data_IF_746155745506
#
_entry.id   IF_746155745506
#
_cell.length_a   1.000
_cell.length_b   1.000
_cell.length_c   1.000
_cell.angle_alpha   90.00
_cell.angle_beta   90.00
_cell.angle_gamma   90.00
#
_symmetry.space_group_name_H-M   'P 1'
#
loop_
_entity.id
_entity.type
_entity.pdbx_description
1 polymer ?
#
# COMPACT_ATOMS: atom_id res chain seq x y z
N UNK A 1 -23.97 13.10 18.61
CA UNK A 1 -23.14 12.24 18.22
C UNK A 1 -22.30 12.62 17.28
N UNK A 2 -20.70 12.89 17.81
CA UNK A 2 -19.91 14.05 17.36
C UNK A 2 -19.14 12.95 15.41
N UNK A 3 -19.39 14.08 14.42
CA UNK A 3 -18.82 13.20 13.76
C UNK A 3 -17.51 13.52 13.68
N UNK A 4 -16.89 12.42 13.43
CA UNK A 4 -15.46 12.10 13.60
C UNK A 4 -14.71 12.14 12.05
N UNK A 5 -14.11 13.57 12.35
CA UNK A 5 -13.29 13.39 10.99
C UNK A 5 -11.97 12.71 10.65
N UNK A 6 -12.10 12.37 9.85
CA UNK A 6 -10.90 11.24 9.09
C UNK A 6 -9.53 12.25 9.77
N UNK A 7 -9.30 11.26 10.47
CA UNK A 7 -7.71 12.32 10.77
C UNK A 7 -6.31 11.20 10.37
N UNK A 8 -5.69 11.92 9.84
CA UNK A 8 -3.86 11.16 9.23
C UNK A 8 -3.56 10.79 9.58
N UNK A 9 -3.84 10.41 11.13
CA UNK A 9 -3.57 9.41 12.11
C UNK A 9 -4.33 7.81 11.89
N UNK A 10 -5.53 7.98 11.39
CA UNK A 10 -6.48 7.26 11.05
C UNK A 10 -6.01 6.60 9.90
N UNK A 11 -5.75 7.20 8.69
CA UNK A 11 -5.35 6.45 7.71
C UNK A 11 -4.26 5.97 7.92
N UNK A 12 -3.11 6.60 8.34
CA UNK A 12 -1.86 5.91 8.68
C UNK A 12 -1.69 4.39 9.34
N UNK A 13 -3.26 4.15 10.13
CA UNK A 13 -3.19 3.02 10.90
C UNK A 13 -4.09 2.48 10.11
N UNK A 14 -4.91 2.19 9.15
CA UNK A 14 -5.42 1.38 8.48
C UNK A 14 -4.19 0.81 6.79
N UNK A 15 -3.65 1.77 6.56
CA UNK A 15 -2.35 1.42 5.59
C UNK A 15 -1.40 0.27 6.12
N UNK A 16 -1.25 0.75 7.72
CA UNK A 16 -0.45 -0.54 8.06
C UNK A 16 1.26 -0.61 7.44
N UNK A 17 1.51 0.84 7.47
CA UNK A 17 3.17 1.10 6.96
C UNK A 17 4.00 -0.01 7.40
N UNK A 18 3.90 -0.09 8.59
CA UNK A 18 5.21 -1.21 9.20
C UNK A 18 5.02 -2.69 8.18
N UNK A 19 4.03 -2.85 7.93
CA UNK A 19 4.27 -4.19 7.41
C UNK A 19 4.62 -4.59 6.09
N UNK A 20 5.11 -2.94 5.55
CA UNK A 20 5.93 -2.91 4.34
C UNK A 20 7.00 -3.08 4.78
N UNK A 21 7.75 -3.35 5.78
CA UNK A 21 9.45 -3.76 5.84
C UNK A 21 9.25 -5.25 5.15
N UNK A 22 8.37 -5.84 5.02
CA UNK A 22 8.28 -7.11 4.69
C UNK A 22 8.81 -7.22 3.47
N UNK A 23 8.46 -5.99 2.25
CA UNK A 23 8.78 -5.79 1.16
C UNK A 23 9.85 -5.25 0.23
N UNK A 24 10.67 -4.98 1.56
CA UNK A 24 12.02 -4.24 1.66
C UNK A 24 12.68 -5.51 0.55
N UNK A 25 12.49 -6.97 0.72
CA UNK A 25 12.46 -8.39 0.27
C UNK A 25 12.77 -8.32 -1.62
N UNK A 26 11.87 -6.92 -2.39
CA UNK A 26 12.03 -6.18 -3.75
C UNK A 26 13.72 -6.19 -3.88
N UNK A 27 14.60 -6.05 -3.14
CA UNK A 27 15.63 -5.12 -3.45
C UNK A 27 16.42 -6.32 -3.31
N UNK A 28 16.20 -7.56 -2.80
CA UNK A 28 17.08 -8.63 -2.86
C UNK A 28 17.88 -8.95 -4.28
N UNK A 29 17.06 -9.32 -5.63
CA UNK A 29 17.39 -9.71 -7.07
C UNK A 29 18.66 -8.19 -7.15
N UNK A 30 18.23 -6.96 -6.99
CA UNK A 30 19.41 -6.37 -7.32
C UNK A 30 20.70 -6.24 -6.75
N UNK A 31 20.29 -6.58 -5.38
CA UNK A 31 21.76 -6.52 -4.49
C UNK A 31 22.45 -8.51 -4.40
N UNK A 32 21.71 -9.04 -4.62
CA UNK A 32 22.65 -10.19 -5.30
C UNK A 32 22.97 -10.09 -6.80
N UNK A 33 22.08 -9.69 -7.18
CA UNK A 33 23.16 -9.57 -9.17
C UNK A 33 24.07 -8.82 -9.08
N UNK A 34 24.78 -8.26 -8.05
CA UNK A 34 25.08 -6.96 -8.19
C UNK A 34 25.32 -5.87 -8.79
N UNK A 35 23.68 -5.61 -10.11
CA UNK A 35 23.66 -4.82 -10.64
C UNK A 35 23.28 -3.22 -10.13
N UNK A 36 24.08 -2.65 -9.33
CA UNK A 36 23.69 -1.34 -9.04
C UNK A 36 23.63 -0.11 -10.11
N UNK A 37 23.43 -0.65 -11.16
CA UNK A 37 22.84 1.06 -12.08
C UNK A 37 21.58 1.45 -11.49
N UNK A 38 21.64 2.80 -11.83
CA UNK A 38 20.53 3.93 -11.45
C UNK A 38 19.05 3.14 -11.75
N UNK A 39 18.84 2.82 -12.64
CA UNK A 39 17.69 2.10 -13.23
C UNK A 39 17.26 0.99 -12.93
N UNK A 40 17.93 0.03 -12.27
CA UNK A 40 17.47 -1.26 -11.56
C UNK A 40 16.99 -0.73 -10.22
N UNK A 41 17.30 0.51 -9.18
CA UNK A 41 17.74 1.03 -8.24
C UNK A 41 16.11 1.76 -8.36
N UNK A 42 15.78 2.92 -9.81
CA UNK A 42 14.52 3.19 -9.81
C UNK A 42 13.31 1.86 -9.86
N UNK A 43 13.56 0.75 -10.36
CA UNK A 43 13.07 -0.12 -10.43
C UNK A 43 12.63 -1.09 -9.18
N UNK A 44 13.46 -1.17 -8.85
CA UNK A 44 13.02 -1.65 -7.23
C UNK A 44 12.26 -0.20 -6.42
N UNK A 45 12.17 0.54 -6.23
CA UNK A 45 11.59 1.37 -5.67
C UNK A 45 10.74 1.36 -6.09
N UNK A 46 10.27 1.62 -7.55
CA UNK A 46 9.01 1.55 -7.92
C UNK A 46 8.01 -0.09 -7.47
N UNK A 47 8.78 -1.19 -7.62
CA UNK A 47 8.45 -2.26 -7.23
C UNK A 47 8.10 -2.13 -5.40
N UNK A 48 8.70 -1.99 -4.77
CA UNK A 48 8.37 -1.23 -3.40
C UNK A 48 7.05 -0.93 -3.02
N UNK A 49 7.09 0.32 -3.96
CA UNK A 49 6.02 1.41 -3.64
C UNK A 49 4.76 0.37 -3.80
N UNK A 50 4.65 -0.43 -5.35
CA UNK A 50 3.44 -1.33 -5.60
C UNK A 50 2.97 -2.13 -5.28
N UNK A 51 3.71 -2.94 -4.64
CA UNK A 51 3.92 -3.91 -3.68
C UNK A 51 3.14 -3.37 -2.13
N UNK A 52 3.76 -2.00 -1.56
CA UNK A 52 3.39 -1.81 -0.28
C UNK A 52 1.80 -1.18 -0.65
N UNK A 53 1.47 -0.40 -1.36
CA UNK A 53 0.23 -0.04 -1.77
C UNK A 53 -0.81 -1.34 -1.93
N UNK A 54 -0.55 -1.95 -2.62
CA UNK A 54 -1.54 -2.98 -2.95
C UNK A 54 -1.56 -3.94 -1.72
N UNK A 55 -0.13 -4.32 -0.53
CA UNK A 55 -1.21 -4.75 0.66
C UNK A 55 -1.61 -3.99 1.14
N UNK A 56 -1.48 -2.77 1.67
CA UNK A 56 -2.48 -1.81 2.29
C UNK A 56 -3.83 -1.86 1.14
N UNK A 57 -3.62 -1.99 0.32
CA UNK A 57 -5.53 -1.98 -0.32
C UNK A 57 -5.87 -3.74 -0.12
N UNK A 58 -5.45 -4.48 0.43
CA UNK A 58 -5.89 -6.05 0.83
C UNK A 58 -5.92 -5.64 2.30
N UNK A 59 -5.26 -5.16 2.67
CA UNK A 59 -5.43 -5.04 4.71
C UNK A 59 -6.86 -4.21 4.99
N UNK A 60 -7.05 -2.95 3.85
CA UNK A 60 -8.36 -2.61 4.26
C UNK A 60 -9.51 -3.36 3.65
N UNK A 61 -9.50 -3.98 2.57
CA UNK A 61 -10.42 -5.00 2.25
C UNK A 61 -10.67 -6.40 3.32
N UNK A 62 -9.68 -6.78 3.90
CA UNK A 62 -9.68 -7.49 5.16
C UNK A 62 -10.70 -6.66 6.27
N UNK A 63 -10.30 -5.72 6.87
CA UNK A 63 -10.80 -5.21 7.76
C UNK A 63 -12.15 -4.58 7.84
N UNK A 64 -12.27 -4.75 6.55
CA UNK A 64 -14.16 -4.24 5.79
C UNK A 64 -14.61 -5.64 6.44
N UNK A 65 -14.42 -6.87 5.87
CA UNK A 65 -14.88 -8.43 5.46
C UNK A 65 -14.70 -9.07 6.84
N UNK A 66 -13.58 -8.76 7.77
CA UNK A 66 -13.47 -9.48 9.21
C UNK A 66 -14.47 -8.16 10.48
N UNK A 67 -15.08 -7.62 10.03
CA UNK A 67 -15.74 -6.00 10.40
C UNK A 67 -16.29 -6.93 12.13
N UNK A 68 -17.28 -7.64 11.48
CA UNK A 68 -17.76 -8.28 12.75
C UNK A 68 -17.15 -9.19 14.09
N UNK A 69 -16.37 -10.23 13.64
CA UNK A 69 -15.08 -11.08 13.91
C UNK A 69 -13.98 -9.93 14.49
N UNK A 70 -13.71 -8.85 14.04
CA UNK A 70 -12.64 -8.21 14.76
C UNK A 70 -13.36 -7.13 15.65
N UNK A 71 -14.61 -6.91 15.78
CA UNK A 71 -15.19 -5.88 17.20
C UNK A 71 -15.27 -6.93 18.58
N UNK A 72 -15.80 -8.34 18.05
CA UNK A 72 -15.59 -9.39 19.07
C UNK A 72 -13.75 -9.75 19.37
N UNK A 73 -13.04 -8.61 18.96
CA UNK A 73 -12.00 -9.52 19.38
C UNK A 73 -11.39 -8.42 20.80
N UNK A 74 -10.42 -9.19 22.00
CA UNK A 74 -10.15 -8.24 22.39
C UNK A 74 -9.02 -7.18 22.16
N UNK A 75 -8.77 -7.47 21.00
CA UNK A 75 -7.35 -6.59 20.57
C UNK A 75 -7.68 -5.61 19.12
N UNK A 76 -8.22 -6.34 18.16
CA UNK A 76 -8.71 -6.06 16.88
C UNK A 76 -9.65 -5.32 16.91
N UNK A 77 -10.57 -5.07 17.99
CA UNK A 77 -11.88 -4.32 18.27
C UNK A 77 -10.80 -2.83 17.87
N UNK A 78 -10.21 -2.38 18.56
CA UNK A 78 -9.16 -1.39 18.53
C UNK A 78 -9.18 -0.66 16.84
N UNK A 79 -8.52 -1.39 15.91
CA UNK A 79 -8.46 -1.31 14.08
C UNK A 79 -9.21 -0.38 13.92
N UNK A 80 -8.94 0.60 13.10
CA UNK A 80 -9.86 1.99 12.83
C UNK A 80 -10.96 1.80 11.90
N UNK A 81 -10.91 0.82 11.60
CA UNK A 81 -12.72 0.39 10.74
C UNK A 81 -13.65 -0.53 11.80
N UNK A 82 -12.94 -1.19 12.60
CA UNK A 82 -14.05 -1.91 13.78
C UNK A 82 -14.39 -0.84 14.41
N UNK A 83 -13.52 -0.13 15.10
CA UNK A 83 -14.01 1.02 16.04
C UNK A 83 -14.78 1.94 15.41
N UNK A 84 -14.83 2.06 14.52
CA UNK A 84 -15.67 2.97 13.86
C UNK A 84 -14.77 4.45 13.22
N UNK A 85 -13.53 4.15 13.59
CA UNK A 85 -12.85 5.51 13.15
C UNK A 85 -13.01 6.02 11.71
N UNK A 86 -12.83 5.00 10.78
CA UNK A 86 -12.92 4.95 9.46
C UNK A 86 -14.23 4.62 8.86
N UNK A 87 -15.51 5.39 7.93
CA UNK A 87 -16.39 4.32 7.41
C UNK A 87 -16.16 3.82 6.00
N UNK A 88 -17.03 3.12 6.11
CA UNK A 88 -17.15 2.31 4.72
C UNK A 88 -16.76 2.97 3.11
N UNK A 89 -17.31 3.98 3.09
CA UNK A 89 -17.13 5.47 1.86
C UNK A 89 -15.81 5.47 1.89
N UNK A 90 -15.16 5.53 3.05
CA UNK A 90 -13.80 6.06 3.41
C UNK A 90 -12.48 5.17 2.67
N UNK A 91 -13.10 3.85 3.50
CA UNK A 91 -12.48 2.67 2.95
C UNK A 91 -12.28 2.53 1.75
N UNK A 92 -13.74 2.59 0.67
CA UNK A 92 -13.45 2.45 -0.51
C UNK A 92 -12.91 3.28 -1.45
N UNK A 93 -12.96 4.50 -0.87
CA UNK A 93 -11.97 5.83 -1.53
C UNK A 93 -10.56 5.68 -1.37
N UNK A 94 -9.87 5.30 -0.01
CA UNK A 94 -8.64 4.46 -0.26
C UNK A 94 -8.44 3.64 -0.95
N UNK A 95 -8.90 2.75 -1.23
CA UNK A 95 -8.62 1.65 -1.96
C UNK A 95 -8.64 2.52 -3.57
N UNK A 96 -9.50 2.87 -3.73
CA UNK A 96 -9.68 3.32 -5.30
C UNK A 96 -8.54 4.27 -5.69
N UNK A 97 -8.08 5.13 -4.37
CA UNK A 97 -6.63 6.07 -4.69
C UNK A 97 -5.63 5.16 -4.75
N UNK A 98 -5.63 3.89 -4.09
CA UNK A 98 -4.22 3.41 -4.06
C UNK A 98 -4.25 2.57 -5.73
N UNK A 99 -5.44 2.20 -5.54
CA UNK A 99 -5.27 1.28 -7.07
C UNK A 99 -4.38 1.73 -8.59
N UNK A 100 -5.34 3.40 -8.14
CA UNK A 100 -4.83 4.38 -9.27
C UNK A 100 -3.48 4.60 -9.33
N UNK A 101 -2.78 5.00 -8.00
CA UNK A 101 -1.98 5.29 -8.21
C UNK A 101 -0.82 4.15 -8.65
N UNK A 102 -1.32 2.86 -8.02
CA UNK A 102 -0.66 1.42 -8.85
C UNK A 102 -0.54 1.52 -10.18
N UNK A 103 -1.48 2.03 -10.57
CA UNK A 103 -2.21 1.68 -12.04
C UNK A 103 -0.96 2.55 -12.48
N UNK A 104 -0.99 3.71 -12.19
CA UNK A 104 -0.04 4.97 -12.75
C UNK A 104 0.79 4.45 -12.38
N UNK A 105 1.93 4.22 -11.97
CA UNK A 105 3.49 4.15 -11.51
C UNK A 105 3.29 2.91 -12.76
N UNK A 106 3.03 1.87 -12.70
CA UNK A 106 3.30 0.72 -13.61
C UNK A 106 3.27 1.43 -14.98
N UNK A 107 1.96 1.97 -15.55
CA UNK A 107 2.27 2.89 -17.21
C UNK A 107 3.56 3.56 -16.70
N UNK A 108 3.87 4.43 -16.21
CA UNK A 108 5.27 5.24 -16.08
C UNK A 108 6.59 4.47 -15.66
N UNK A 109 6.05 3.18 -15.51
CA UNK A 109 7.49 2.41 -15.59
C UNK A 109 7.81 1.52 -17.11
N UNK A 110 6.35 1.05 -17.76
CA UNK A 110 6.44 1.21 -19.28
C UNK A 110 7.24 1.85 -20.15
N UNK A 111 6.77 2.98 -19.60
CA UNK A 111 7.37 4.48 -20.82
C UNK A 111 8.59 4.52 -20.13
N UNK A 112 9.40 3.96 -19.66
CA UNK A 112 10.23 4.51 -18.76
C UNK A 112 11.91 3.23 -19.40
N UNK A 113 11.00 2.29 -19.58
CA UNK A 113 11.40 0.87 -19.78
C UNK A 113 12.09 1.42 -21.46
N UNK A 114 10.68 1.37 -21.76
CA UNK A 114 10.92 1.69 -23.37
C UNK A 114 12.06 3.19 -24.10
N UNK A 115 11.85 4.29 -22.71
CA UNK A 115 12.71 4.95 -23.36
C UNK A 115 14.29 4.33 -23.26
N UNK A 116 14.64 4.12 -21.64
CA UNK A 116 16.15 3.64 -21.26
C UNK A 116 16.55 2.55 -21.93
N UNK A 117 15.64 1.52 -22.83
CA UNK A 117 16.04 0.58 -23.46
C UNK A 117 16.59 1.20 -25.06
N UNK A 118 15.90 2.49 -25.06
CA UNK A 118 16.58 3.17 -26.38
C UNK A 118 18.04 3.74 -26.40
N UNK A 119 18.14 3.88 -25.16
CA UNK A 119 19.49 4.40 -24.58
C UNK A 119 20.54 3.36 -24.67
N UNK A 120 20.11 2.51 -24.67
CA UNK A 120 21.62 1.13 -24.24
C UNK A 120 21.63 0.82 -25.61
#
# INVERSE_FOLDING_TARGET
>A
MTKQNLSFTHILKILRPHQWVKNILVFTPMILSHNHDIYNFILSIKAFIIFSLTASSIYIINDIIDVKSDRNHPFKKYRPYAAGLITTNQCNILILILLIFCTLLLIGTNKEFFFLKRLS
#
